data_IF_338675699617
#
_entry.id   IF_338675699617
#
_cell.length_a   1.000
_cell.length_b   1.000
_cell.length_c   1.000
_cell.angle_alpha   90.00
_cell.angle_beta   90.00
_cell.angle_gamma   90.00
#
_symmetry.space_group_name_H-M   'P 1'
#
loop_
_entity.id
_entity.type
_entity.pdbx_description
1 polymer ?
#
# COMPACT_ATOMS: atom_id res chain seq x y z
N UNK A 1 16.05 58.03 27.77
CA UNK A 1 15.31 56.96 28.52
C UNK A 1 15.96 56.62 29.27
N UNK A 2 16.74 57.72 29.90
CA UNK A 2 18.13 57.53 31.03
C UNK A 2 18.02 58.52 32.54
N UNK A 3 16.99 57.90 33.03
CA UNK A 3 16.78 58.82 34.10
C UNK A 3 16.37 57.90 35.45
N UNK A 4 16.03 56.73 35.47
CA UNK A 4 15.39 56.09 36.56
C UNK A 4 16.47 55.22 37.75
N UNK A 5 17.95 55.59 37.95
CA UNK A 5 19.23 54.97 38.23
C UNK A 5 20.21 55.71 39.48
N UNK A 6 18.65 56.84 40.23
CA UNK A 6 19.85 57.60 41.34
C UNK A 6 18.77 57.45 42.93
N UNK A 7 17.86 56.49 42.93
CA UNK A 7 17.43 56.02 43.83
C UNK A 7 17.87 55.00 45.04
N UNK A 8 18.79 55.56 45.96
CA UNK A 8 19.80 54.33 46.26
C UNK A 8 19.18 54.23 47.88
N UNK A 9 18.16 53.58 48.17
CA UNK A 9 17.94 52.06 49.14
C UNK A 9 19.29 51.69 49.03
N UNK A 10 20.64 51.01 49.89
CA UNK A 10 20.73 49.89 49.80
C UNK A 10 20.14 49.12 50.20
N UNK A 11 20.12 47.91 48.69
CA UNK A 11 19.25 46.75 49.25
C UNK A 11 20.37 45.64 50.21
N UNK A 12 19.63 45.64 50.82
CA UNK A 12 20.20 44.54 52.11
C UNK A 12 20.25 42.76 51.34
N UNK A 13 21.52 42.54 51.89
CA UNK A 13 22.52 41.59 51.37
C UNK A 13 21.26 40.30 50.82
N UNK A 14 20.28 40.02 51.75
CA UNK A 14 19.21 39.04 51.44
C UNK A 14 18.20 39.51 50.60
N UNK A 15 18.11 40.79 50.24
CA UNK A 15 17.57 41.34 48.68
C UNK A 15 18.40 40.90 47.45
N UNK A 16 19.89 40.77 47.48
CA UNK A 16 20.50 40.86 46.91
C UNK A 16 20.63 39.35 46.86
N UNK A 17 20.71 38.47 47.22
CA UNK A 17 20.80 37.03 47.39
C UNK A 17 19.58 36.82 46.48
N UNK A 18 18.32 36.90 46.81
CA UNK A 18 17.14 36.57 46.06
C UNK A 18 17.11 37.09 44.64
N UNK A 19 17.58 38.11 44.58
CA UNK A 19 17.55 38.73 42.63
C UNK A 19 18.81 37.86 42.67
N UNK A 20 19.89 37.46 42.66
CA UNK A 20 20.74 36.40 42.28
C UNK A 20 19.85 35.43 41.99
N UNK A 21 19.38 34.51 43.21
CA UNK A 21 18.70 33.38 42.81
C UNK A 21 17.49 33.40 41.91
N UNK A 22 16.86 34.41 41.81
CA UNK A 22 15.70 34.57 40.69
C UNK A 22 16.50 34.83 39.24
N UNK A 23 17.47 35.55 39.12
CA UNK A 23 18.00 36.01 37.81
C UNK A 23 18.58 34.34 37.60
N UNK A 24 19.59 33.77 38.16
CA UNK A 24 20.31 32.49 37.87
C UNK A 24 19.19 31.31 37.44
N UNK A 25 18.02 31.62 38.37
CA UNK A 25 16.82 30.55 37.76
C UNK A 25 16.40 30.78 36.71
N UNK A 26 16.23 31.74 36.25
CA UNK A 26 15.78 31.87 34.85
C UNK A 26 16.66 32.18 33.90
N UNK A 27 17.51 32.39 34.04
CA UNK A 27 18.84 32.35 32.60
C UNK A 27 19.12 30.58 33.08
N UNK A 28 18.64 29.90 33.52
CA UNK A 28 19.06 28.60 33.00
C UNK A 28 17.68 27.89 32.63
N UNK A 29 16.38 28.40 32.78
CA UNK A 29 15.35 27.85 32.22
C UNK A 29 15.08 28.38 30.98
N UNK A 30 15.83 29.66 30.50
CA UNK A 30 16.00 30.07 28.97
C UNK A 30 17.04 29.37 28.65
N UNK A 31 18.13 28.89 29.08
CA UNK A 31 19.18 27.97 28.21
C UNK A 31 18.97 26.90 28.35
N UNK A 32 17.82 26.42 28.62
CA UNK A 32 17.50 24.71 28.47
C UNK A 32 16.81 24.69 27.49
N UNK A 33 15.21 25.68 27.61
CA UNK A 33 14.58 26.13 26.27
C UNK A 33 15.32 26.09 24.81
N UNK A 34 16.70 27.16 25.10
CA UNK A 34 16.95 26.89 23.99
C UNK A 34 18.13 25.97 23.16
N UNK A 35 18.52 25.37 24.06
CA UNK A 35 19.17 23.92 24.39
C UNK A 35 18.25 23.01 23.44
N UNK A 36 17.00 23.01 24.12
CA UNK A 36 15.86 22.34 23.78
C UNK A 36 15.26 22.64 22.38
N UNK A 37 15.19 23.34 22.03
CA UNK A 37 14.73 24.02 20.68
C UNK A 37 16.11 23.90 19.85
N UNK A 38 16.82 24.03 19.84
CA UNK A 38 17.74 23.93 18.94
C UNK A 38 18.14 22.36 18.94
N UNK A 39 17.83 21.46 19.77
CA UNK A 39 18.28 20.17 19.74
C UNK A 39 16.63 19.56 18.37
N UNK A 40 16.01 20.05 19.03
CA UNK A 40 14.25 19.83 18.27
C UNK A 40 14.33 20.60 16.97
N UNK A 41 15.45 21.15 16.57
CA UNK A 41 15.36 21.77 15.22
C UNK A 41 16.58 21.17 14.64
N UNK A 42 17.11 20.28 15.06
CA UNK A 42 17.69 18.66 14.35
C UNK A 42 17.36 17.54 14.42
N UNK A 43 15.83 17.43 14.59
CA UNK A 43 15.18 16.25 14.46
C UNK A 43 14.83 16.50 13.15
N UNK A 44 15.61 15.77 12.55
CA UNK A 44 14.50 15.80 10.60
C UNK A 44 13.29 14.90 11.05
N UNK A 45 12.10 15.85 11.30
CA UNK A 45 11.02 15.35 11.04
C UNK A 45 10.47 14.64 10.40
N UNK A 46 10.65 15.53 8.91
CA UNK A 46 10.46 14.28 7.61
C UNK A 46 11.48 13.71 7.16
N UNK A 47 11.42 12.26 7.75
CA UNK A 47 12.27 10.45 7.29
C UNK A 47 11.96 9.89 8.84
N UNK A 48 12.16 8.67 8.15
CA UNK A 48 12.76 7.62 8.82
C UNK A 48 13.89 8.16 10.02
N UNK A 49 13.27 8.36 11.07
CA UNK A 49 14.09 8.76 12.41
C UNK A 49 14.97 7.62 12.34
N UNK A 50 16.29 7.74 12.25
CA UNK A 50 17.32 6.36 12.65
C UNK A 50 17.36 6.05 14.49
N UNK A 51 16.95 5.45 14.96
CA UNK A 51 16.94 4.71 16.26
C UNK A 51 17.95 4.17 16.47
N UNK A 52 19.38 4.83 17.15
CA UNK A 52 20.26 3.92 17.38
C UNK A 52 19.82 3.32 19.11
N UNK A 53 19.90 1.96 19.11
CA UNK A 53 19.23 1.26 20.30
C UNK A 53 20.01 0.04 20.61
N UNK A 54 20.58 -0.09 22.22
CA UNK A 54 21.29 -1.45 22.10
C UNK A 54 19.90 -2.87 21.92
N UNK A 55 18.66 -1.95 21.91
CA UNK A 55 17.68 -2.60 21.93
C UNK A 55 16.31 -2.26 21.01
N UNK A 56 16.83 -2.68 20.10
CA UNK A 56 16.26 -2.32 18.58
C UNK A 56 15.19 -3.78 18.66
N UNK A 57 13.77 -3.27 18.96
CA UNK A 57 13.11 -4.29 18.47
C UNK A 57 11.98 -3.81 17.88
N UNK A 58 10.78 -5.01 16.93
CA UNK A 58 9.76 -4.70 15.69
C UNK A 58 8.64 -4.49 17.14
N UNK A 59 7.89 -3.24 16.56
CA UNK A 59 6.33 -3.13 17.66
C UNK A 59 5.40 -3.56 16.52
N UNK A 60 5.09 -4.83 16.83
CA UNK A 60 4.01 -5.38 16.24
C UNK A 60 2.19 -5.37 16.96
N UNK A 61 1.75 -4.40 16.43
CA UNK A 61 -0.11 -4.56 16.83
C UNK A 61 -0.72 -5.85 16.65
N UNK A 62 -0.77 -6.39 18.03
CA UNK A 62 -1.48 -7.51 17.62
C UNK A 62 -2.92 -7.17 17.94
N UNK A 63 -3.72 -7.37 17.09
CA UNK A 63 -4.62 -7.41 16.42
C UNK A 63 -5.98 -7.80 16.84
N UNK A 64 -6.02 -8.95 17.11
CA UNK A 64 -6.96 -9.73 17.93
C UNK A 64 -7.90 -8.94 19.08
N UNK A 65 -7.29 -8.04 19.84
CA UNK A 65 -8.22 -7.09 21.25
C UNK A 65 -8.98 -6.37 20.25
N UNK A 66 -10.16 -6.76 19.69
CA UNK A 66 -10.99 -5.65 19.79
C UNK A 66 -11.75 -4.51 20.44
N UNK A 67 -10.70 -3.57 20.90
CA UNK A 67 -10.66 -2.66 21.25
C UNK A 67 -11.06 -1.00 21.14
N UNK A 68 -10.87 -0.47 21.12
CA UNK A 68 -10.24 1.10 20.84
C UNK A 68 -9.70 1.53 19.91
N UNK A 69 -8.19 0.82 20.54
CA UNK A 69 -7.44 0.79 20.10
C UNK A 69 -7.36 0.11 17.84
N UNK A 70 -8.39 -0.78 17.91
CA UNK A 70 -8.58 -1.20 16.69
C UNK A 70 -9.21 -0.01 15.93
N UNK A 71 -10.00 0.78 16.05
CA UNK A 71 -10.69 2.17 15.47
C UNK A 71 -9.69 3.02 15.37
N UNK A 72 -8.81 3.06 16.78
CA UNK A 72 -7.83 4.20 16.06
C UNK A 72 -6.42 4.14 15.19
N UNK A 73 -6.41 2.40 15.32
CA UNK A 73 -5.66 1.81 14.81
C UNK A 73 -6.02 2.13 12.97
N UNK A 74 -7.72 1.92 12.39
CA UNK A 74 -8.15 2.13 11.37
C UNK A 74 -8.15 3.30 10.98
N UNK A 75 -8.17 4.63 11.88
CA UNK A 75 -7.72 5.83 11.65
C UNK A 75 -6.61 6.12 11.22
N UNK A 76 -5.36 5.63 12.01
CA UNK A 76 -4.16 5.91 11.59
C UNK A 76 -3.47 4.91 10.41
N UNK A 77 -4.35 4.05 9.71
CA UNK A 77 -4.42 3.09 8.46
C UNK A 77 -4.37 4.10 7.80
N UNK A 78 -6.01 4.55 7.46
CA UNK A 78 -6.46 5.76 6.83
C UNK A 78 -5.90 6.64 6.11
N UNK A 79 -5.01 7.69 7.15
CA UNK A 79 -3.97 8.45 7.47
C UNK A 79 -2.78 8.36 6.72
N UNK A 80 -2.26 6.81 6.21
CA UNK A 80 -0.92 5.97 6.50
C UNK A 80 -1.39 6.28 4.42
N UNK A 81 -2.55 5.65 4.47
CA UNK A 81 -3.03 5.43 2.59
C UNK A 81 -3.17 6.54 1.94
N UNK A 82 -3.57 7.74 2.83
CA UNK A 82 -4.02 8.99 2.49
C UNK A 82 -2.36 9.74 2.39
N UNK A 83 -1.55 9.57 3.08
CA UNK A 83 -0.47 10.06 2.94
C UNK A 83 0.33 9.01 2.05
N UNK A 84 0.40 7.56 1.76
CA UNK A 84 1.34 7.03 0.58
C UNK A 84 0.20 7.97 -0.87
N UNK A 85 -1.13 7.94 -0.89
CA UNK A 85 -1.26 8.58 -1.86
C UNK A 85 -1.08 9.50 -2.15
N UNK A 86 -0.88 10.42 -1.50
CA UNK A 86 -0.45 11.48 -1.54
C UNK A 86 1.09 12.22 -1.94
N UNK A 87 1.88 11.14 -1.19
CA UNK A 87 3.26 10.33 -2.05
C UNK A 87 3.39 10.05 -3.42
N UNK A 88 2.50 8.90 -3.60
CA UNK A 88 2.69 8.70 -5.06
C UNK A 88 2.36 9.77 -5.88
N UNK A 89 1.38 10.77 -5.68
CA UNK A 89 0.71 11.13 -6.84
C UNK A 89 2.16 13.04 -6.77
N UNK A 90 2.42 13.46 -5.49
CA UNK A 90 3.79 13.98 -5.37
C UNK A 90 5.04 13.81 -6.07
N UNK A 91 5.35 12.43 -5.76
CA UNK A 91 6.64 11.70 -6.42
C UNK A 91 6.50 11.20 -7.48
N UNK A 92 5.58 10.28 -8.13
CA UNK A 92 5.64 9.22 -9.35
C UNK A 92 4.81 9.75 -10.47
N UNK A 93 3.81 11.46 -10.75
CA UNK A 93 3.85 11.72 -11.57
C UNK A 93 5.24 12.52 -12.60
N UNK A 94 5.19 12.22 -13.77
CA UNK A 94 5.78 12.78 -14.60
C UNK A 94 6.42 14.12 -14.25
N UNK A 95 5.84 15.12 -14.03
CA UNK A 95 6.58 15.93 -14.34
C UNK A 95 6.47 17.23 -12.93
N UNK A 96 6.35 16.27 -11.69
CA UNK A 96 6.94 17.26 -10.62
C UNK A 96 8.47 17.76 -10.04
N UNK A 97 9.24 18.66 -10.32
CA UNK A 97 10.40 18.50 -9.76
C UNK A 97 10.51 17.87 -8.48
N UNK A 98 11.47 17.19 -7.66
CA UNK A 98 11.81 16.47 -6.98
C UNK A 98 11.13 17.18 -5.50
N UNK A 99 10.33 16.98 -4.89
CA UNK A 99 10.03 18.04 -3.96
C UNK A 99 10.71 17.02 -2.76
N UNK A 100 10.75 18.10 -1.87
CA UNK A 100 11.66 17.29 -0.40
C UNK A 100 11.16 16.09 0.24
N UNK A 101 9.45 16.28 0.11
CA UNK A 101 8.82 15.43 0.68
C UNK A 101 9.08 13.37 -0.20
N UNK A 102 9.60 13.80 -1.64
CA UNK A 102 9.56 12.54 -2.55
C UNK A 102 11.19 11.99 -1.63
N UNK A 103 11.89 12.75 -0.84
CA UNK A 103 13.22 11.93 -0.10
C UNK A 103 13.10 11.60 1.55
N UNK A 104 11.45 10.89 1.37
CA UNK A 104 11.19 10.11 2.50
C UNK A 104 11.99 8.51 2.28
N UNK A 105 11.82 7.90 1.08
CA UNK A 105 12.28 6.72 0.96
C UNK A 105 13.90 6.63 0.45
N UNK A 106 14.36 5.73 0.86
CA UNK A 106 16.58 5.76 0.61
C UNK A 106 16.18 5.53 -0.66
N UNK A 107 15.29 4.64 -1.54
CA UNK A 107 15.14 4.34 -3.03
C UNK A 107 13.56 5.06 -3.25
N UNK A 108 13.41 6.37 -3.92
CA UNK A 108 11.76 6.42 -4.33
C UNK A 108 11.45 4.92 -5.32
N UNK A 109 12.11 4.56 -6.63
CA UNK A 109 11.96 3.51 -7.35
C UNK A 109 12.39 2.56 -7.07
N UNK A 110 12.19 0.97 -7.13
CA UNK A 110 12.58 0.10 -7.31
C UNK A 110 13.09 -0.15 -8.90
N UNK A 111 14.37 -0.67 -9.15
CA UNK A 111 14.20 -1.42 -10.85
C UNK A 111 13.18 -2.54 -10.60
N UNK A 112 12.52 -1.96 -12.04
CA UNK A 112 11.31 -3.28 -12.64
C UNK A 112 11.78 -3.58 -14.17
N UNK A 113 11.87 -4.74 -13.95
CA UNK A 113 12.12 -5.20 -15.65
C UNK A 113 10.74 -4.38 -16.34
N UNK A 114 11.21 -4.59 -17.82
CA UNK A 114 10.04 -3.93 -18.66
C UNK A 114 8.62 -5.19 -18.31
N UNK A 115 7.71 -4.84 -18.70
CA UNK A 115 6.40 -5.31 -18.54
C UNK A 115 6.00 -6.58 -19.76
N UNK A 116 6.06 -8.11 -19.25
CA UNK A 116 6.51 -9.05 -20.15
C UNK A 116 4.94 -9.42 -20.37
N UNK A 117 4.53 -9.44 -21.91
CA UNK A 117 3.36 -9.54 -22.19
C UNK A 117 3.16 -11.11 -23.18
N UNK A 118 2.07 -11.84 -22.47
CA UNK A 118 2.47 -13.40 -23.09
C UNK A 118 1.00 -13.78 -23.36
N UNK A 119 0.75 -14.71 -23.88
CA UNK A 119 -0.45 -15.05 -24.56
C UNK A 119 -0.94 -16.43 -23.66
N UNK A 120 -0.34 -16.33 -22.89
CA UNK A 120 -0.61 -18.08 -21.84
C UNK A 120 -1.34 -17.50 -20.63
N UNK A 121 -2.26 -18.26 -20.26
CA UNK A 121 -3.46 -17.58 -18.90
C UNK A 121 -2.58 -18.77 -17.57
N UNK A 122 -2.82 -18.37 -16.73
CA UNK A 122 -1.94 -18.99 -15.78
C UNK A 122 -3.22 -20.07 -15.24
N UNK A 123 -3.91 -19.56 -15.58
CA UNK A 123 -5.57 -19.90 -14.97
C UNK A 123 -6.24 -21.18 -16.28
N UNK A 124 -7.08 -22.13 -15.49
CA UNK A 124 -8.30 -22.52 -16.64
C UNK A 124 -8.63 -21.62 -17.81
N UNK A 125 -8.59 -21.90 -19.62
CA UNK A 125 -9.15 -21.40 -20.51
C UNK A 125 -10.34 -20.51 -20.20
N UNK A 126 -11.06 -21.26 -19.85
CA UNK A 126 -12.59 -20.32 -19.44
C UNK A 126 -12.76 -18.93 -18.92
N UNK A 127 -12.15 -19.11 -17.67
CA UNK A 127 -11.70 -17.99 -16.91
C UNK A 127 -11.11 -16.54 -17.10
N UNK A 128 -10.32 -17.16 -18.70
CA UNK A 128 -9.17 -16.13 -18.91
C UNK A 128 -10.15 -15.86 -19.92
N UNK A 129 -9.47 -13.89 -20.27
CA UNK A 129 -10.35 -13.09 -21.32
C UNK A 129 -8.82 -13.02 -22.02
N UNK A 130 -9.33 -13.30 -23.28
CA UNK A 130 -8.33 -12.74 -24.73
C UNK A 130 -6.92 -13.74 -23.94
N UNK A 131 -6.68 -14.36 -23.11
CA UNK A 131 -5.38 -15.42 -22.98
C UNK A 131 -3.98 -14.39 -22.86
N UNK A 132 -4.49 -12.98 -22.42
CA UNK A 132 -3.61 -12.06 -22.43
C UNK A 132 -2.82 -12.37 -20.72
N UNK A 133 -1.69 -12.47 -20.68
CA UNK A 133 -0.92 -12.20 -19.13
C UNK A 133 -0.06 -10.92 -19.42
N UNK A 134 0.08 -10.64 -18.04
CA UNK A 134 1.19 -9.26 -18.08
C UNK A 134 1.96 -9.70 -16.75
N UNK A 135 3.29 -9.60 -17.07
CA UNK A 135 4.58 -10.04 -15.84
C UNK A 135 5.28 -8.93 -15.69
N UNK A 136 5.17 -8.18 -14.37
CA UNK A 136 5.71 -7.63 -13.61
C UNK A 136 6.88 -8.40 -13.02
N UNK A 137 8.28 -8.12 -13.31
CA UNK A 137 9.64 -8.82 -12.39
C UNK A 137 10.24 -8.06 -12.12
N UNK A 138 10.63 -7.69 -10.63
CA UNK A 138 12.22 -6.83 -10.08
C UNK A 138 13.33 -7.94 -10.31
N UNK A 139 14.38 -7.01 -10.59
CA UNK A 139 15.62 -7.83 -10.76
C UNK A 139 16.29 -8.62 -8.73
N UNK A 140 16.98 -8.89 -8.60
CA UNK A 140 17.37 -9.47 -7.37
C UNK A 140 17.18 -7.96 -6.49
N UNK A 141 17.01 -8.08 -5.68
CA UNK A 141 17.07 -6.30 -4.64
C UNK A 141 17.66 -6.94 -3.54
N UNK A 142 18.90 -5.79 -3.55
CA UNK A 142 19.77 -6.03 -1.61
C UNK A 142 18.16 -5.39 -0.84
N UNK A 143 18.09 -5.82 0.48
CA UNK A 143 17.25 -5.11 1.53
C UNK A 143 18.10 -3.80 2.17
N UNK A 144 18.96 -3.53 1.22
CA UNK A 144 19.89 -2.40 1.98
C UNK A 144 19.04 -0.55 0.98
N UNK A 145 18.57 -1.45 -0.24
CA UNK A 145 17.55 -0.49 -1.34
C UNK A 145 16.39 -0.11 -0.05
N UNK A 146 15.78 -0.77 0.93
CA UNK A 146 14.32 -0.95 1.56
C UNK A 146 15.45 0.20 2.95
N UNK A 147 16.36 0.39 3.12
CA UNK A 147 16.83 1.00 4.71
C UNK A 147 17.29 0.05 5.55
N UNK A 148 17.28 -1.74 5.21
CA UNK A 148 17.49 -2.66 6.25
C UNK A 148 18.96 -2.86 5.62
N UNK A 149 20.41 -1.69 6.17
CA UNK A 149 21.02 -1.78 6.45
C UNK A 149 22.09 -2.62 7.28
N UNK A 150 22.58 -3.48 6.65
CA UNK A 150 23.34 -4.49 7.33
C UNK A 150 25.13 -5.24 6.50
N UNK A 151 25.68 -5.26 7.08
CA UNK A 151 27.04 -6.29 6.52
C UNK A 151 26.51 -7.81 5.35
N UNK A 152 25.47 -8.36 5.89
CA UNK A 152 25.10 -9.47 5.28
C UNK A 152 23.30 -9.50 5.03
N UNK A 153 23.07 -7.75 4.60
CA UNK A 153 21.53 -7.95 3.74
C UNK A 153 21.16 -8.84 3.23
N UNK A 154 19.81 -9.44 2.99
CA UNK A 154 18.94 -10.64 2.38
C UNK A 154 19.05 -9.69 0.97
N UNK A 155 18.85 -10.64 -0.07
CA UNK A 155 18.23 -9.91 -1.31
C UNK A 155 16.26 -10.86 -1.56
N UNK A 156 15.96 -9.87 -2.02
CA UNK A 156 14.86 -10.43 -2.24
C UNK A 156 14.15 -10.51 -4.26
N UNK A 157 13.34 -10.60 -4.27
CA UNK A 157 13.04 -10.79 -5.96
C UNK A 157 11.13 -10.87 -6.04
N UNK A 158 10.23 -9.67 -6.51
CA UNK A 158 9.02 -10.32 -6.80
C UNK A 158 8.65 -10.70 -8.36
N UNK A 159 7.87 -11.19 -8.28
CA UNK A 159 7.18 -11.48 -9.42
C UNK A 159 5.87 -11.50 -9.65
N UNK A 160 5.21 -10.85 -10.02
CA UNK A 160 3.32 -10.46 -10.22
C UNK A 160 3.12 -10.69 -11.68
N UNK A 161 2.19 -11.70 -11.96
CA UNK A 161 1.57 -12.05 -13.17
C UNK A 161 0.10 -11.58 -13.24
N UNK A 162 -0.08 -10.69 -13.93
CA UNK A 162 -2.08 -10.39 -13.89
C UNK A 162 -2.38 -10.72 -15.15
N UNK A 163 -3.87 -11.55 -15.41
CA UNK A 163 -4.57 -11.31 -16.67
C UNK A 163 -5.87 -10.87 -16.51
N UNK A 164 -6.46 -10.60 -17.40
CA UNK A 164 -8.08 -9.78 -17.15
C UNK A 164 -8.94 -11.24 -17.16
N UNK A 165 -10.08 -11.38 -16.60
CA UNK A 165 -10.92 -12.23 -16.53
C UNK A 165 -12.27 -12.30 -17.01
N UNK A 166 -12.74 -13.52 -17.69
CA UNK A 166 -13.99 -13.63 -18.60
C UNK A 166 -14.79 -13.43 -17.73
N UNK A 167 -15.74 -12.15 -18.40
CA UNK A 167 -17.19 -11.51 -17.86
C UNK A 167 -18.33 -12.15 -18.41
N UNK A 168 -17.73 -13.26 -19.12
CA UNK A 168 -19.23 -14.18 -19.64
C UNK A 168 -19.73 -15.18 -18.44
N UNK A 169 -21.17 -15.36 -19.24
CA UNK A 169 -21.55 -16.95 -17.90
C UNK A 169 -20.53 -17.86 -17.82
N UNK A 170 -20.54 -18.76 -16.73
CA UNK A 170 -21.21 -18.71 -15.56
C UNK A 170 -20.47 -17.44 -14.57
N UNK A 171 -19.06 -16.79 -15.02
CA UNK A 171 -18.62 -16.21 -14.14
C UNK A 171 -19.54 -14.68 -13.60
N UNK A 172 -20.31 -14.11 -14.38
CA UNK A 172 -20.81 -12.66 -14.25
C UNK A 172 -21.91 -13.10 -14.35
N UNK A 173 -22.95 -12.67 -13.60
CA UNK A 173 -24.27 -13.22 -13.85
C UNK A 173 -24.78 -11.70 -13.61
N UNK A 174 -26.35 -11.38 -14.30
CA UNK A 174 -27.10 -9.99 -13.89
C UNK A 174 -28.25 -10.45 -13.59
N UNK A 175 -29.24 -9.41 -12.69
CA UNK A 175 -30.59 -9.74 -12.37
C UNK A 175 -30.89 -8.08 -12.38
N UNK A 176 -32.23 -8.15 -12.84
CA UNK A 176 -32.39 -6.59 -13.04
C UNK A 176 -33.97 -7.08 -12.24
N UNK A 177 -33.95 -5.95 -10.68
CA UNK A 177 -35.36 -5.94 -10.56
C UNK A 177 -35.72 -4.37 -10.31
N UNK A 178 -36.98 -3.90 -10.56
CA UNK A 178 -37.61 -2.88 -10.59
C UNK A 178 -36.73 -1.87 -11.27
N UNK A 179 -36.11 -2.09 -12.30
CA UNK A 179 -35.54 -1.36 -13.39
C UNK A 179 -33.74 -1.30 -13.11
N UNK A 180 -33.40 -1.74 -11.63
CA UNK A 180 -32.43 -2.33 -11.36
C UNK A 180 -31.21 -3.00 -11.97
N UNK A 181 -30.08 -3.05 -12.20
CA UNK A 181 -29.21 -4.14 -12.83
C UNK A 181 -28.46 -4.35 -11.38
N UNK A 182 -28.28 -6.06 -11.21
CA UNK A 182 -27.32 -6.03 -10.00
C UNK A 182 -26.24 -7.72 -11.05
N UNK A 183 -25.00 -6.78 -10.69
CA UNK A 183 -24.22 -7.90 -11.52
C UNK A 183 -23.38 -8.59 -10.11
N UNK A 184 -23.16 -9.89 -10.38
CA UNK A 184 -22.81 -10.73 -9.28
C UNK A 184 -21.47 -11.72 -9.87
N UNK A 185 -20.27 -11.70 -9.25
CA UNK A 185 -19.21 -12.05 -10.01
C UNK A 185 -18.74 -13.45 -9.39
N UNK A 186 -18.81 -14.43 -9.85
CA UNK A 186 -18.47 -15.68 -9.15
C UNK A 186 -17.23 -16.53 -9.59
N UNK A 187 -16.21 -15.90 -9.23
CA UNK A 187 -14.85 -16.22 -9.10
C UNK A 187 -14.25 -16.62 -7.51
N UNK A 188 -15.43 -17.08 -6.74
CA UNK A 188 -15.15 -18.09 -5.72
C UNK A 188 -16.19 -17.51 -4.65
N UNK A 189 -15.85 -17.94 -3.19
CA UNK A 189 -16.89 -17.40 -1.89
C UNK A 189 -16.21 -16.83 -1.44
N UNK A 190 -16.69 -16.19 -0.17
CA UNK A 190 -16.56 -15.13 0.91
C UNK A 190 -17.25 -15.76 2.38
N UNK A 191 -16.81 -15.71 3.20
CA UNK A 191 -17.02 -15.93 4.30
C UNK A 191 -17.07 -14.34 4.95
N UNK A 192 -18.84 -14.18 5.48
CA UNK A 192 -19.23 -13.23 5.72
C UNK A 192 -19.74 -12.94 7.60
N UNK A 193 -19.17 -12.75 8.16
CA UNK A 193 -20.30 -13.61 9.61
C UNK A 193 -20.44 -14.86 9.78
N UNK A 194 -21.55 -15.39 10.19
CA UNK A 194 -22.24 -16.44 9.69
C UNK A 194 -22.82 -17.15 8.09
N UNK A 195 -22.29 -16.00 7.44
CA UNK A 195 -22.98 -15.96 5.96
C UNK A 195 -21.87 -16.94 4.91
N UNK A 196 -22.34 -17.41 3.96
CA UNK A 196 -21.37 -18.26 3.06
C UNK A 196 -22.00 -17.12 1.70
N UNK A 197 -21.35 -16.36 1.29
CA UNK A 197 -22.23 -16.01 -0.28
C UNK A 197 -20.77 -16.86 -1.41
N UNK A 198 -22.01 -17.06 -2.15
CA UNK A 198 -21.62 -17.90 -3.51
C UNK A 198 -20.86 -17.12 -4.78
N UNK A 199 -20.65 -16.00 -4.01
CA UNK A 199 -19.69 -14.98 -5.16
C UNK A 199 -18.41 -13.82 -4.13
N UNK A 200 -17.86 -13.96 -5.30
CA UNK A 200 -16.73 -12.71 -4.58
C UNK A 200 -17.12 -11.76 -4.42
N UNK A 201 -17.44 -10.45 -5.59
CA UNK A 201 -18.25 -9.52 -5.75
C UNK A 201 -19.39 -9.25 -6.09
N UNK A 202 -20.16 -7.91 -6.18
CA UNK A 202 -21.59 -7.61 -6.60
C UNK A 202 -21.33 -5.97 -6.87
N UNK A 203 -22.11 -5.52 -7.55
CA UNK A 203 -22.32 -4.58 -8.33
C UNK A 203 -23.89 -4.09 -8.31
N UNK A 204 -24.50 -2.76 -7.91
CA UNK A 204 -25.62 -2.82 -8.72
C UNK A 204 -26.10 -1.37 -9.06
N UNK A 205 -26.95 -1.54 -10.15
CA UNK A 205 -26.88 -0.22 -11.02
C UNK A 205 -25.95 0.46 -12.11
N UNK A 206 -25.76 0.76 -12.57
CA UNK A 206 -25.19 1.83 -13.54
C UNK A 206 -23.58 2.57 -12.53
N UNK A 207 -22.32 2.45 -12.61
CA UNK A 207 -21.61 2.85 -12.61
C UNK A 207 -21.42 4.74 -12.43
N UNK A 208 -21.75 4.72 -13.84
CA UNK A 208 -21.94 5.56 -14.39
C UNK A 208 -22.69 7.16 -13.92
N UNK A 209 -24.09 6.79 -12.98
CA UNK A 209 -24.67 6.92 -12.30
C UNK A 209 -23.95 7.70 -10.74
N UNK A 210 -23.01 7.54 -10.25
CA UNK A 210 -22.37 7.70 -9.68
C UNK A 210 -21.36 9.10 -9.81
N UNK A 211 -21.56 10.22 -9.77
CA UNK A 211 -20.84 11.56 -9.95
C UNK A 211 -19.57 11.78 -9.72
N UNK A 212 -18.77 10.72 -9.54
CA UNK A 212 -17.38 10.62 -8.83
C UNK A 212 -16.72 10.28 -10.24
N UNK A 213 -15.69 11.12 -10.56
CA UNK A 213 -14.54 11.12 -12.00
C UNK A 213 -13.74 9.96 -11.65
N UNK A 214 -13.97 8.93 -10.46
CA UNK A 214 -12.79 7.68 -10.47
C UNK A 214 -12.96 6.77 -10.30
N UNK A 215 -11.73 5.77 -10.10
CA UNK A 215 -11.90 4.13 -10.23
C UNK A 215 -12.60 3.79 -8.92
N UNK A 216 -13.21 3.01 -8.85
CA UNK A 216 -13.95 1.87 -7.46
C UNK A 216 -13.46 0.86 -7.66
N UNK A 217 -12.35 0.97 -6.88
CA UNK A 217 -11.35 -0.75 -6.45
C UNK A 217 -11.87 -1.68 -5.55
N UNK A 218 -11.64 -3.00 -6.01
CA UNK A 218 -12.23 -3.98 -5.02
C UNK A 218 -10.97 -4.98 -4.97
N UNK A 219 -10.45 -5.67 -4.03
CA UNK A 219 -9.60 -6.74 -3.96
C UNK A 219 -9.72 -7.68 -3.04
N UNK A 220 -9.63 -8.49 -3.43
CA UNK A 220 -9.65 -9.74 -2.43
C UNK A 220 -8.15 -10.80 -2.45
N UNK A 221 -7.75 -11.14 -2.07
CA UNK A 221 -7.01 -11.88 -1.61
C UNK A 221 -7.15 -13.74 -0.95
N UNK A 222 -6.09 -14.29 -1.76
CA UNK A 222 -6.22 -16.04 -1.16
C UNK A 222 -5.51 -15.87 -0.63
N UNK A 223 -5.38 -16.48 0.68
CA UNK A 223 -3.77 -16.62 1.71
C UNK A 223 -3.15 -18.21 0.76
N UNK A 224 -1.87 -17.62 0.64
CA UNK A 224 -0.99 -18.18 0.67
C UNK A 224 -0.62 -19.64 1.17
N UNK A 225 -0.80 -19.85 2.43
CA UNK A 225 -0.87 -20.98 3.38
C UNK A 225 -2.85 -21.14 3.45
N UNK A 226 -2.90 -22.26 3.27
CA UNK A 226 -4.26 -22.71 3.71
C UNK A 226 -4.41 -23.21 5.19
N UNK A 227 -3.48 -22.43 5.96
CA UNK A 227 -3.56 -23.15 7.56
C UNK A 227 -5.02 -21.87 8.04
N UNK A 228 -4.99 -20.51 7.64
CA UNK A 228 -5.77 -19.22 8.18
C UNK A 228 -7.10 -19.22 7.33
N UNK A 229 -8.02 -19.07 8.08
CA UNK A 229 -9.10 -18.86 7.40
C UNK A 229 -9.44 -18.07 6.20
N UNK A 230 -9.34 -18.06 4.55
CA UNK A 230 -8.97 -17.11 3.89
C UNK A 230 -10.71 -15.95 3.74
N UNK A 231 -10.57 -14.82 3.47
CA UNK A 231 -11.47 -13.96 3.66
C UNK A 231 -12.29 -14.26 2.26
N UNK A 232 -12.03 -14.35 1.26
CA UNK A 232 -11.86 -15.18 -0.20
C UNK A 232 -11.68 -16.61 -0.56
N UNK A 233 -12.15 -17.58 -0.61
CA UNK A 233 -11.71 -18.70 -1.23
C UNK A 233 -12.18 -19.11 -2.45
N UNK A 234 -10.76 -19.14 -3.50
CA UNK A 234 -10.88 -18.62 -4.71
C UNK A 234 -11.78 -19.99 -5.43
N UNK A 235 -12.74 -19.36 -7.38
CA UNK A 235 -13.31 -20.80 -7.76
C UNK A 235 -11.88 -21.99 -8.24
N UNK A 236 -12.70 -22.72 -8.29
CA UNK A 236 -11.63 -24.28 -8.22
C UNK A 236 -10.74 -23.90 -9.99
N UNK A 237 -11.45 -23.25 -10.60
CA UNK A 237 -10.82 -22.38 -12.23
C UNK A 237 -9.61 -21.38 -11.89
N UNK A 238 -9.25 -21.43 -10.43
CA UNK A 238 -8.03 -20.48 -10.26
C UNK A 238 -7.13 -21.29 -9.64
N UNK A 239 -6.37 -22.25 -10.71
CA UNK A 239 -5.56 -22.99 -10.35
C UNK A 239 -3.90 -22.31 -9.92
N UNK A 240 -3.32 -21.80 -8.63
CA UNK A 240 -2.43 -21.63 -8.28
C UNK A 240 -1.44 -22.18 -7.89
N UNK A 241 -0.07 -21.89 -8.64
CA UNK A 241 1.28 -22.03 -8.25
C UNK A 241 1.68 -22.21 -7.00
N UNK A 242 2.02 -23.67 -6.14
CA UNK A 242 2.45 -23.43 -4.88
C UNK A 242 3.10 -22.51 -4.58
N UNK A 243 2.51 -21.85 -2.93
CA UNK A 243 3.36 -20.64 -2.53
C UNK A 243 3.31 -19.42 -2.69
N UNK A 244 2.24 -19.53 -3.67
CA UNK A 244 1.82 -18.18 -4.43
C UNK A 244 0.55 -17.33 -4.08
N UNK A 245 0.30 -16.49 -3.59
CA UNK A 245 -0.71 -15.50 -3.50
C UNK A 245 -1.39 -15.14 -4.85
N UNK A 246 -3.19 -15.40 -4.60
CA UNK A 246 -3.65 -15.15 -5.91
C UNK A 246 -4.41 -13.73 -5.33
N UNK A 247 -4.31 -12.67 -5.93
CA UNK A 247 -5.19 -11.21 -5.80
C UNK A 247 -6.48 -11.11 -6.95
N UNK A 248 -7.36 -11.22 -6.43
CA UNK A 248 -8.45 -10.78 -7.37
C UNK A 248 -8.99 -9.19 -7.37
N UNK A 249 -8.54 -8.80 -8.30
CA UNK A 249 -8.78 -7.03 -8.24
C UNK A 249 -10.31 -6.56 -9.60
N UNK A 250 -11.27 -6.06 -8.92
CA UNK A 250 -12.22 -5.36 -9.76
C UNK A 250 -12.25 -3.79 -9.62
N UNK A 251 -12.44 -3.61 -11.10
CA UNK A 251 -12.12 -1.65 -11.35
C UNK A 251 -13.34 -1.69 -11.70
N UNK A 252 -14.20 -1.09 -11.38
CA UNK A 252 -15.32 -0.28 -11.72
C UNK A 252 -15.11 1.37 -12.47
N UNK A 253 -15.03 1.76 -13.74
CA UNK A 253 -14.96 2.85 -13.99
C UNK A 253 -16.41 3.90 -13.55
N UNK A 254 -16.40 4.22 -12.92
CA UNK A 254 -17.18 5.54 -12.42
C UNK A 254 -17.60 6.75 -13.34
N UNK A 255 -17.72 8.01 -13.47
CA UNK A 255 -17.50 8.80 -14.43
C UNK A 255 -16.30 9.60 -14.85
N UNK A 256 -15.73 8.26 -15.67
CA UNK A 256 -14.30 8.92 -16.20
C UNK A 256 -14.48 9.17 -17.25
N UNK A 257 -14.11 10.54 -18.45
CA UNK A 257 -13.79 10.59 -19.72
C UNK A 257 -12.60 10.33 -20.43
N UNK A 258 -12.37 9.62 -21.77
CA UNK A 258 -11.16 9.59 -22.25
C UNK A 258 -10.99 10.19 -23.31
N UNK A 259 -9.94 11.23 -23.42
CA UNK A 259 -9.63 11.99 -24.92
C UNK A 259 -9.49 11.06 -26.11
N UNK A 260 -9.27 9.58 -25.86
CA UNK A 260 -9.43 9.00 -27.07
C UNK A 260 -10.31 7.89 -26.83
N UNK A 261 -10.42 7.16 -27.96
CA UNK A 261 -11.03 5.77 -27.57
C UNK A 261 -9.92 4.74 -27.34
N UNK A 262 -10.19 3.62 -26.44
CA UNK A 262 -9.44 2.62 -25.73
C UNK A 262 -10.03 1.42 -25.63
N UNK A 263 -9.50 0.52 -26.36
CA UNK A 263 -10.21 -0.72 -26.77
C UNK A 263 -9.36 -1.74 -25.17
N UNK A 264 -8.50 -1.42 -24.36
CA UNK A 264 -7.74 -1.48 -23.39
C UNK A 264 -8.75 -2.77 -22.53
N UNK A 265 -8.92 -3.98 -21.75
CA UNK A 265 -9.80 -4.28 -21.39
C UNK A 265 -9.99 -4.21 -19.88
N UNK A 266 -9.31 -3.50 -19.27
CA UNK A 266 -9.16 -2.85 -17.91
C UNK A 266 -9.96 -1.92 -17.88
N UNK A 267 -9.50 -0.99 -18.94
CA UNK A 267 -9.58 0.93 -19.24
C UNK A 267 -10.22 1.04 -20.16
N UNK A 268 -11.74 0.31 -20.97
CA UNK A 268 -12.27 0.65 -22.28
C UNK A 268 -12.86 1.80 -22.20
N UNK A 269 -12.74 2.81 -23.07
CA UNK A 269 -13.38 3.66 -23.40
C UNK A 269 -14.06 3.73 -24.68
N UNK A 270 -15.05 3.14 -25.03
CA UNK A 270 -15.40 2.76 -26.31
C UNK A 270 -16.91 3.11 -26.93
N UNK A 271 -17.95 4.30 -26.17
CA UNK A 271 -18.20 5.33 -26.32
C UNK A 271 -18.34 6.66 -26.32
N UNK A 272 -18.68 7.16 -27.37
CA UNK A 272 -19.44 8.51 -27.16
C UNK A 272 -19.86 9.42 -26.55
N UNK A 273 -19.25 10.01 -25.56
CA UNK A 273 -19.94 11.09 -24.89
C UNK A 273 -19.55 12.39 -25.57
N UNK A 274 -20.73 13.45 -25.94
CA UNK A 274 -20.25 14.41 -26.13
C UNK A 274 -20.48 15.86 -24.82
N UNK A 275 -19.55 16.58 -25.26
CA UNK A 275 -19.12 17.40 -23.83
C UNK A 275 -20.14 18.42 -24.16
N UNK A 276 -20.69 19.21 -23.61
CA UNK A 276 -21.62 20.61 -23.61
C UNK A 276 -20.23 21.49 -24.30
N UNK A 277 -19.67 22.21 -25.30
CA UNK A 277 -18.69 23.28 -25.17
C UNK A 277 -17.55 22.88 -25.70
N UNK A 278 -17.38 21.40 -25.91
CA UNK A 278 -15.96 21.10 -26.25
C UNK A 278 -16.36 20.22 -27.79
N UNK A 279 -15.82 20.90 -28.85
CA UNK A 279 -16.35 20.21 -30.28
C UNK A 279 -15.73 18.53 -30.58
N UNK A 280 -14.76 18.15 -29.77
CA UNK A 280 -14.07 16.74 -29.67
C UNK A 280 -15.11 16.02 -29.19
N UNK A 281 -15.28 14.91 -29.51
CA UNK A 281 -16.20 13.81 -28.84
C UNK A 281 -14.83 13.38 -27.73
N UNK A 282 -15.78 13.07 -26.35
CA UNK A 282 -15.04 12.23 -25.46
C UNK A 282 -15.62 10.54 -25.66
N UNK A 283 -14.90 9.76 -24.86
CA UNK A 283 -15.02 8.74 -24.99
C UNK A 283 -15.28 7.78 -23.37
N UNK A 284 -16.02 7.10 -22.93
CA UNK A 284 -16.53 6.25 -22.00
C UNK A 284 -16.61 4.87 -21.87
N UNK A 285 -16.24 3.86 -21.00
CA UNK A 285 -16.93 2.61 -21.05
C UNK A 285 -18.32 2.59 -20.85
N UNK A 286 -18.70 2.23 -21.95
CA UNK A 286 -20.17 1.45 -22.11
C UNK A 286 -20.94 0.37 -21.43
N UNK A 287 -20.12 -0.55 -20.85
CA UNK A 287 -20.35 -1.37 -19.86
C UNK A 287 -20.40 -1.20 -18.39
N UNK A 288 -21.43 -1.60 -18.31
CA UNK A 288 -21.42 -1.19 -16.40
C UNK A 288 -21.03 -2.27 -15.62
N UNK A 289 -20.20 -2.81 -16.34
CA UNK A 289 -19.32 -4.32 -15.14
C UNK A 289 -18.05 -3.99 -14.97
N UNK A 290 -17.65 -4.12 -13.58
CA UNK A 290 -16.37 -3.65 -13.03
C UNK A 290 -15.66 -4.87 -13.85
N UNK A 291 -14.39 -4.68 -14.13
CA UNK A 291 -13.10 -5.56 -14.75
C UNK A 291 -12.45 -5.96 -14.05
N UNK A 292 -12.86 -7.03 -13.98
CA UNK A 292 -12.12 -7.94 -12.84
C UNK A 292 -10.81 -8.56 -13.83
N UNK A 293 -9.53 -8.67 -12.63
CA UNK A 293 -8.26 -8.56 -13.11
C UNK A 293 -7.39 -9.74 -11.92
N UNK A 294 -7.18 -10.79 -11.88
CA UNK A 294 -6.64 -11.86 -11.27
C UNK A 294 -5.01 -11.78 -10.97
N UNK A 295 -4.15 -11.71 -10.12
CA UNK A 295 -3.01 -11.60 -9.99
C UNK A 295 -2.45 -12.92 -9.47
N UNK A 296 -1.27 -13.23 -9.99
CA UNK A 296 -0.15 -14.48 -8.98
C UNK A 296 1.14 -13.34 -8.58
N UNK A 297 0.85 -13.68 -7.36
CA UNK A 297 2.17 -12.78 -6.81
C UNK A 297 2.82 -13.98 -5.87
N UNK A 298 4.20 -13.93 -5.99
CA UNK A 298 5.44 -14.67 -5.42
C UNK A 298 6.37 -13.76 -5.19
N UNK A 299 7.29 -14.11 -3.90
CA UNK A 299 8.01 -13.60 -3.76
C UNK A 299 9.32 -14.44 -3.31
N UNK A 300 10.64 -13.96 -3.39
CA UNK A 300 11.79 -15.01 -3.22
C UNK A 300 12.62 -14.04 -2.37
N UNK A 301 12.76 -14.49 -1.15
CA UNK A 301 14.16 -14.05 -0.35
C UNK A 301 15.22 -14.86 -0.48
N UNK A 302 16.56 -14.36 -0.61
CA UNK A 302 17.62 -15.20 -0.50
C UNK A 302 18.34 -14.49 0.33
N UNK A 303 19.59 -15.56 0.32
CA UNK A 303 20.51 -15.05 1.41
C UNK A 303 21.50 -14.13 0.81
N UNK A 304 22.59 -13.39 1.60
CA UNK A 304 23.36 -12.19 0.96
C UNK A 304 23.99 -12.55 0.66
N UNK A 305 24.68 -13.73 -0.19
CA UNK A 305 25.54 -13.83 -1.44
C UNK A 305 24.34 -14.15 -2.12
N UNK A 306 22.82 -14.43 -2.74
CA UNK A 306 22.05 -14.98 -3.44
C UNK A 306 22.03 -16.12 -3.89
N UNK A 307 22.65 -17.28 -3.25
CA UNK A 307 22.94 -18.32 -3.34
C UNK A 307 21.83 -19.69 -3.61
N UNK A 308 21.40 -19.36 -1.94
CA UNK A 308 19.77 -20.08 -1.26
C UNK A 308 19.18 -18.52 -1.27
N UNK A 309 17.87 -19.98 -1.89
CA UNK A 309 16.38 -18.84 -1.94
C UNK A 309 15.28 -19.10 -1.67
N UNK A 310 14.44 -18.95 -1.30
CA UNK A 310 13.03 -19.12 -0.13
C UNK A 310 12.16 -18.71 -1.06
N UNK A 311 11.12 -19.91 -1.01
CA UNK A 311 9.62 -19.00 -1.46
C UNK A 311 9.15 -18.29 -0.26
N UNK A 312 8.83 -17.15 -0.10
CA UNK A 312 8.28 -16.32 1.24
C UNK A 312 6.91 -17.59 1.81
N UNK A 313 6.47 -18.23 1.45
CA UNK A 313 4.93 -18.45 1.42
C UNK A 313 5.63 -20.05 1.38
N UNK A 314 6.67 -20.75 1.66
CA UNK A 314 6.94 -21.83 1.55
C UNK A 314 6.52 -22.22 3.22
N UNK A 315 5.73 -22.81 3.95
CA UNK A 315 5.80 -23.54 5.17
C UNK A 315 6.84 -23.94 5.34
N UNK A 316 7.40 -23.84 6.37
CA UNK A 316 8.99 -24.20 6.90
C UNK A 316 9.38 -25.68 6.99
N UNK A 317 8.93 -26.64 5.46
CA UNK A 317 9.77 -27.68 5.69
C UNK A 317 11.40 -28.25 5.52
N UNK A 318 11.80 -27.01 5.42
CA UNK A 318 13.24 -26.75 5.65
C UNK A 318 13.43 -26.54 7.49
N UNK A 319 13.98 -27.66 8.18
CA UNK A 319 14.55 -27.09 9.21
C UNK A 319 15.48 -26.72 9.37
N UNK A 320 16.28 -26.53 7.84
CA UNK A 320 17.13 -25.35 7.41
C UNK A 320 17.11 -24.26 7.16
N UNK A 321 16.25 -23.33 6.76
CA UNK A 321 15.90 -22.74 6.30
C UNK A 321 15.94 -21.42 6.75
N UNK A 322 17.44 -20.38 6.32
CA UNK A 322 17.34 -18.64 6.38
C UNK A 322 18.15 -18.41 7.86
N UNK A 323 19.27 -18.33 8.26
CA UNK A 323 19.49 -17.21 8.72
C UNK A 323 18.41 -17.09 9.76
N UNK A 324 18.57 -16.90 11.15
CA UNK A 324 17.46 -15.90 12.30
C UNK A 324 18.38 -14.80 12.23
N UNK A 325 18.67 -14.33 11.89
CA UNK A 325 19.17 -13.01 11.20
C UNK A 325 18.27 -11.75 11.51
N UNK A 326 17.83 -11.34 12.71
CA UNK A 326 17.27 -9.94 12.50
C UNK A 326 16.82 -9.26 11.73
N UNK A 327 17.59 -9.37 10.36
CA UNK A 327 17.99 -8.66 9.43
C UNK A 327 16.89 -9.11 8.30
N UNK A 328 17.30 -10.82 8.47
CA UNK A 328 15.79 -11.78 7.58
C UNK A 328 14.72 -11.66 8.04
N UNK A 329 14.33 -11.61 9.29
CA UNK A 329 13.20 -11.82 9.73
C UNK A 329 12.86 -10.56 9.74
N UNK A 330 13.28 -9.32 9.77
CA UNK A 330 12.71 -8.11 9.89
C UNK A 330 11.93 -7.80 7.79
N UNK A 331 13.29 -8.02 6.86
CA UNK A 331 12.55 -8.25 5.48
C UNK A 331 11.71 -9.22 5.37
N UNK A 332 11.56 -10.45 6.22
CA UNK A 332 10.53 -11.39 6.07
C UNK A 332 9.05 -10.56 6.57
N UNK A 333 9.29 -10.32 7.42
CA UNK A 333 8.15 -9.27 8.32
C UNK A 333 7.31 -8.20 7.81
N UNK A 334 8.79 -7.66 7.04
CA UNK A 334 8.28 -6.25 6.08
C UNK A 334 7.33 -6.80 4.74
N UNK A 335 7.84 -7.81 3.92
CA UNK A 335 7.56 -8.62 2.77
C UNK A 335 5.96 -9.45 3.01
N UNK A 336 6.13 -10.21 4.27
CA UNK A 336 4.61 -10.93 4.71
C UNK A 336 3.07 -9.86 4.49
N UNK A 337 3.48 -9.09 4.47
CA UNK A 337 2.09 -7.79 4.44
C UNK A 337 2.06 -7.56 2.91
N UNK A 338 2.61 -7.50 2.16
CA UNK A 338 2.91 -6.71 1.03
C UNK A 338 2.32 -7.77 -0.19
N UNK A 339 1.78 -8.30 0.28
CA UNK A 339 1.11 -9.47 -0.85
C UNK A 339 -0.73 -8.49 -1.02
N UNK A 340 -0.84 -7.84 -0.21
CA UNK A 340 -2.38 -7.14 -0.95
C UNK A 340 -1.75 -5.22 -0.41
N UNK A 341 -1.82 -4.57 -1.72
CA UNK A 341 -1.54 -3.09 -1.54
C UNK A 341 -0.66 -3.10 -2.68
#
# INVERSE_FOLDING_TARGET
>A
MTQVLLGGDSLTAAKRLRLIMYTTIIMLLASGVIIGGYFSTRIQVDGPARLSSKSCGLWLFEGEKRSEAATRARMLDLEKEERAAHFAEDCYRQSASTGSRCRLLYRPTLPVTPAIYTNDCPFAPEICRFNLTVTFKTPMIDAKELGINSASAPKFRRTTACTPLSMEYPYVQQTTTNGTTTYTYHYGHKNEADKIFNYTYRTVGDPWQKLAPIYDVFAYSSNANDSDQPVWIPHPDFTRPRYSTLTIIFISSLRILYEERSDDPLFPADKDYPLPGDPKPWFRNSDPRARPLACLDSIEVCSSDGRECWNMNEPTSNTKTADNTPEFILLYSSLYKTDIY
#
